data_IF_387760303768
#
_entry.id   IF_387760303768
#
_cell.length_a   1.000
_cell.length_b   1.000
_cell.length_c   1.000
_cell.angle_alpha   90.00
_cell.angle_beta   90.00
_cell.angle_gamma   90.00
#
_symmetry.space_group_name_H-M   'P 1'
#
loop_
_entity.id
_entity.type
_entity.pdbx_description
1 polymer ?
#
# COMPACT_ATOMS: atom_id res chain seq x y z
N UNK A 1 -28.98 -55.99 -9.20
CA UNK A 1 -29.09 -56.41 -7.94
C UNK A 1 -28.62 -55.90 -6.44
N UNK A 2 -29.49 -56.41 -5.27
CA UNK A 2 -28.97 -55.18 -4.51
C UNK A 2 -27.42 -56.01 -3.57
N UNK A 3 -26.69 -54.78 -3.10
CA UNK A 3 -25.63 -55.16 -1.70
C UNK A 3 -26.02 -54.43 -0.89
N UNK A 4 -26.79 -54.94 0.27
CA UNK A 4 -26.68 -54.10 1.31
C UNK A 4 -25.65 -54.64 2.24
N UNK A 5 -24.86 -53.78 3.20
CA UNK A 5 -24.30 -53.58 4.32
C UNK A 5 -23.28 -52.94 4.39
N UNK A 6 -22.87 -52.47 5.67
CA UNK A 6 -23.80 -52.83 7.13
C UNK A 6 -23.06 -51.63 7.86
N UNK A 7 -24.05 -50.75 9.01
CA UNK A 7 -23.95 -50.03 9.82
C UNK A 7 -23.06 -50.76 11.35
N UNK A 8 -21.83 -50.24 11.95
CA UNK A 8 -21.44 -50.22 12.84
C UNK A 8 -21.61 -48.79 13.77
N UNK A 9 -22.64 -49.45 14.30
CA UNK A 9 -22.76 -48.73 16.05
C UNK A 9 -21.80 -49.02 16.63
N UNK A 10 -20.86 -47.52 17.39
CA UNK A 10 -20.24 -48.10 18.52
C UNK A 10 -20.94 -47.35 19.69
N UNK A 11 -21.19 -47.65 20.72
CA UNK A 11 -21.68 -46.79 22.09
C UNK A 11 -21.03 -47.42 23.03
N UNK A 12 -20.42 -46.75 23.42
CA UNK A 12 -20.11 -46.29 25.48
C UNK A 12 -18.50 -46.23 25.65
N UNK A 13 -18.22 -45.94 26.89
CA UNK A 13 -18.92 -45.04 27.57
C UNK A 13 -18.35 -43.52 28.41
N UNK A 14 -19.45 -42.47 28.60
CA UNK A 14 -18.93 -41.62 28.94
C UNK A 14 -18.56 -41.90 30.56
N UNK A 15 -17.33 -40.89 31.23
CA UNK A 15 -17.20 -40.40 32.48
C UNK A 15 -15.34 -40.14 32.69
N UNK A 16 -15.76 -38.88 32.91
CA UNK A 16 -14.45 -38.28 33.81
C UNK A 16 -13.23 -37.56 32.64
N UNK A 17 -13.07 -36.20 32.86
CA UNK A 17 -13.25 -34.92 34.11
C UNK A 17 -12.14 -34.17 33.90
N UNK A 18 -12.07 -32.86 34.18
CA UNK A 18 -11.78 -31.65 34.10
C UNK A 18 -11.30 -31.00 32.99
N UNK A 19 -11.16 -30.28 32.24
CA UNK A 19 -11.44 -28.80 32.58
C UNK A 19 -12.06 -28.41 31.46
N UNK A 20 -13.23 -27.91 31.70
CA UNK A 20 -13.54 -26.41 31.03
C UNK A 20 -13.22 -25.05 31.41
N UNK A 21 -12.12 -24.83 30.90
CA UNK A 21 -11.72 -23.62 31.99
C UNK A 21 -12.50 -22.40 31.31
N UNK A 22 -13.89 -22.02 31.99
CA UNK A 22 -14.74 -21.50 31.99
C UNK A 22 -13.55 -20.49 32.27
N UNK A 23 -13.16 -19.34 30.73
CA UNK A 23 -13.01 -17.68 30.34
C UNK A 23 -13.33 -16.88 31.40
N UNK A 24 -13.74 -17.23 33.25
CA UNK A 24 -14.53 -16.24 33.35
C UNK A 24 -14.05 -14.80 32.68
N UNK A 25 -14.91 -14.40 32.11
CA UNK A 25 -15.28 -13.21 32.61
C UNK A 25 -15.56 -12.40 33.86
N UNK A 26 -14.28 -11.56 34.36
CA UNK A 26 -14.47 -11.00 35.47
C UNK A 26 -15.71 -10.21 35.71
N UNK A 27 -16.52 -10.92 36.54
CA UNK A 27 -18.02 -10.14 37.03
C UNK A 27 -17.45 -8.39 37.34
N UNK A 28 -18.31 -7.83 35.74
CA UNK A 28 -17.85 -6.29 36.41
C UNK A 28 -18.74 -5.62 37.27
N UNK A 29 -18.49 -5.25 39.06
CA UNK A 29 -19.44 -4.82 39.46
C UNK A 29 -20.16 -3.90 38.73
N UNK A 30 -21.79 -3.58 39.30
CA UNK A 30 -22.77 -2.89 38.63
C UNK A 30 -22.62 -1.58 38.96
N UNK A 31 -22.02 -1.27 40.06
CA UNK A 31 -21.41 0.09 40.28
C UNK A 31 -19.69 0.34 40.03
N UNK A 32 -18.64 -0.24 39.32
CA UNK A 32 -18.17 -0.21 38.39
C UNK A 32 -18.12 1.72 37.28
N UNK A 33 -17.00 2.16 37.39
CA UNK A 33 -17.06 3.15 36.23
C UNK A 33 -17.00 2.73 34.69
N UNK A 34 -17.64 2.76 33.97
CA UNK A 34 -17.41 2.30 32.71
C UNK A 34 -16.73 3.43 31.80
N UNK A 35 -15.97 2.80 30.76
CA UNK A 35 -15.96 3.73 29.64
C UNK A 35 -16.80 4.42 28.66
N UNK A 36 -16.79 5.04 27.94
CA UNK A 36 -17.91 5.73 27.20
C UNK A 36 -17.86 4.14 25.96
N UNK A 37 -18.95 3.71 25.14
CA UNK A 37 -18.65 3.20 24.35
C UNK A 37 -18.18 3.63 22.91
N UNK A 38 -17.44 2.24 22.11
CA UNK A 38 -16.12 2.85 21.33
C UNK A 38 -15.00 4.22 21.53
N UNK A 39 -15.03 3.92 22.72
CA UNK A 39 -13.12 4.68 23.18
C UNK A 39 -11.73 4.84 22.31
N UNK A 40 -11.53 4.99 21.87
CA UNK A 40 -10.36 4.99 21.18
C UNK A 40 -9.20 6.41 21.38
N UNK A 41 -8.13 6.20 21.31
CA UNK A 41 -7.13 7.22 21.82
C UNK A 41 -5.79 6.45 21.80
N UNK A 42 -4.35 7.51 21.50
CA UNK A 42 -3.31 7.24 21.36
C UNK A 42 -2.61 7.58 22.56
N UNK A 43 -1.92 6.88 22.94
CA UNK A 43 -0.77 7.39 24.35
C UNK A 43 0.61 7.26 23.70
N UNK A 44 1.78 8.03 24.86
CA UNK A 44 3.01 7.76 24.68
C UNK A 44 3.27 7.02 26.22
N UNK A 45 2.37 6.86 27.05
CA UNK A 45 2.63 6.41 28.23
C UNK A 45 2.74 4.60 27.90
N UNK A 46 3.78 4.13 28.84
CA UNK A 46 3.74 2.81 29.14
C UNK A 46 2.28 2.45 30.07
N UNK A 47 2.10 1.26 29.51
CA UNK A 47 0.86 0.35 29.82
C UNK A 47 1.19 -0.54 30.73
N UNK A 48 0.90 -1.29 31.64
CA UNK A 48 1.57 -2.53 32.30
C UNK A 48 0.53 -3.44 31.75
N UNK A 49 1.17 -4.20 31.17
CA UNK A 49 0.55 -5.30 30.06
C UNK A 49 1.45 -5.84 29.68
N UNK A 50 1.09 -7.44 29.39
CA UNK A 50 1.71 -8.29 29.02
C UNK A 50 1.07 -8.11 27.68
N UNK A 51 1.79 -7.33 26.79
CA UNK A 51 2.21 -7.72 24.82
C UNK A 51 2.33 -8.77 24.57
N UNK A 52 1.66 -9.45 23.89
CA UNK A 52 1.71 -11.04 22.66
C UNK A 52 2.24 -9.65 21.58
N UNK A 53 3.63 -10.45 20.54
CA UNK A 53 4.29 -9.62 19.57
C UNK A 53 3.47 -10.81 18.93
N UNK A 54 3.77 -9.45 17.58
CA UNK A 54 2.80 -9.66 16.03
C UNK A 54 4.26 -10.04 15.21
N UNK A 55 4.14 -10.56 14.38
CA UNK A 55 5.20 -11.49 13.50
C UNK A 55 5.64 -10.59 12.86
N UNK A 56 6.78 -10.10 12.35
CA UNK A 56 7.16 -8.93 11.58
C UNK A 56 7.36 -9.30 10.26
N UNK A 57 6.28 -9.16 9.50
CA UNK A 57 5.78 -9.61 8.12
C UNK A 57 4.74 -9.13 7.35
N UNK A 58 4.38 -9.16 5.86
CA UNK A 58 4.10 -8.82 4.77
C UNK A 58 2.02 -8.53 5.27
N UNK A 59 1.99 -9.64 6.10
CA UNK A 59 0.50 -9.62 6.67
C UNK A 59 0.42 -8.66 8.04
N UNK A 60 1.30 -8.41 8.56
CA UNK A 60 1.33 -7.36 9.69
C UNK A 60 1.73 -6.21 9.30
N UNK A 61 1.78 -5.58 8.19
CA UNK A 61 1.61 -4.16 7.94
C UNK A 61 1.17 -3.82 6.48
N UNK A 62 1.03 -2.33 6.70
CA UNK A 62 0.11 -1.35 5.49
C UNK A 62 1.72 -0.57 4.87
N UNK A 63 1.76 -0.85 3.68
CA UNK A 63 2.44 -0.04 2.93
C UNK A 63 2.12 0.81 1.76
N UNK A 64 2.34 2.74 2.14
CA UNK A 64 1.54 3.48 1.34
C UNK A 64 2.75 4.50 1.04
N UNK A 65 2.49 5.37 0.18
CA UNK A 65 3.02 6.42 -0.10
C UNK A 65 3.78 7.54 1.36
N UNK A 66 4.78 7.53 1.65
CA UNK A 66 5.28 7.76 2.95
C UNK A 66 4.85 7.30 4.46
N UNK A 67 4.46 5.77 4.27
CA UNK A 67 4.02 4.78 5.35
C UNK A 67 4.08 3.51 5.00
N UNK A 68 5.55 3.07 5.65
CA UNK A 68 5.23 1.81 6.60
C UNK A 68 5.05 1.58 8.03
N UNK A 69 3.63 1.59 7.66
CA UNK A 69 3.00 0.70 9.07
C UNK A 69 2.71 -0.79 10.04
N UNK A 70 3.30 -0.85 10.94
CA UNK A 70 3.44 -2.22 11.63
C UNK A 70 2.66 -1.83 13.04
N UNK A 71 2.03 -3.16 13.49
CA UNK A 71 1.74 -3.42 14.89
C UNK A 71 2.94 -3.98 15.31
N UNK A 72 3.23 -3.72 16.39
CA UNK A 72 4.16 -4.73 17.28
C UNK A 72 3.88 -5.27 18.64
N UNK A 73 2.55 -4.94 18.70
CA UNK A 73 2.39 -5.87 19.89
C UNK A 73 0.82 -5.60 20.69
N UNK A 74 0.46 -6.27 21.12
CA UNK A 74 -0.96 -6.40 21.51
C UNK A 74 -0.96 -7.09 23.05
N UNK A 75 -2.30 -6.36 23.80
CA UNK A 75 -2.16 -6.74 24.69
C UNK A 75 -4.43 -6.61 25.03
N UNK A 76 -4.80 -7.65 25.64
CA UNK A 76 -6.08 -7.42 25.76
C UNK A 76 -6.02 -7.11 27.11
N UNK A 77 -6.43 -6.08 28.01
CA UNK A 77 -6.99 -5.37 29.08
C UNK A 77 -7.97 -5.55 30.05
N UNK A 78 -8.61 -5.82 31.06
CA UNK A 78 -9.27 -6.05 32.02
C UNK A 78 -10.17 -4.55 32.25
N UNK A 79 -9.25 -3.75 32.54
CA UNK A 79 -9.51 -2.00 32.93
C UNK A 79 -7.87 -1.23 32.79
N UNK A 80 -8.49 -0.15 32.32
CA UNK A 80 -7.19 1.31 32.42
C UNK A 80 -7.30 2.07 33.78
N UNK A 81 -6.19 2.86 33.62
CA UNK A 81 -6.04 3.15 34.90
C UNK A 81 -6.73 4.92 34.53
N UNK A 82 -7.30 5.45 35.87
CA UNK A 82 -7.82 6.56 35.73
C UNK A 82 -7.26 7.87 34.66
N UNK A 83 -5.78 7.45 35.13
CA UNK A 83 -4.66 8.43 34.51
C UNK A 83 -4.35 8.32 33.53
N UNK A 84 -4.39 6.76 32.50
CA UNK A 84 -4.52 6.30 31.62
C UNK A 84 -6.08 6.92 30.80
N UNK A 85 -7.04 6.73 31.03
CA UNK A 85 -8.49 7.48 30.62
C UNK A 85 -8.54 8.88 30.73
N UNK A 86 -7.46 9.63 31.55
CA UNK A 86 -7.51 10.84 31.42
C UNK A 86 -6.59 11.57 30.07
N UNK A 87 -5.85 10.99 29.93
CA UNK A 87 -5.20 11.08 28.45
C UNK A 87 -5.49 10.79 27.37
N UNK A 88 -6.25 9.59 27.61
CA UNK A 88 -7.32 9.45 26.00
C UNK A 88 -7.94 10.54 25.99
N UNK A 89 -8.64 10.60 27.00
CA UNK A 89 -10.52 11.84 26.67
C UNK A 89 -10.02 13.08 27.41
N UNK A 90 -9.10 13.17 27.76
CA UNK A 90 -8.74 14.91 28.14
C UNK A 90 -9.43 14.97 29.75
N UNK A 91 -10.61 14.17 30.15
CA UNK A 91 -11.64 14.15 30.92
C UNK A 91 -11.32 13.26 32.32
N UNK A 92 -11.01 13.63 33.60
CA UNK A 92 -10.82 12.71 34.66
C UNK A 92 -12.15 12.05 34.93
N UNK A 93 -12.07 10.62 35.51
CA UNK A 93 -13.42 9.92 35.43
C UNK A 93 -14.00 10.31 36.96
N UNK A 94 -13.36 10.95 37.63
CA UNK A 94 -14.00 11.97 39.06
C UNK A 94 -14.05 11.08 40.12
N UNK A 95 -14.95 10.95 41.01
CA UNK A 95 -15.01 10.10 42.49
C UNK A 95 -16.18 9.28 42.47
N UNK A 96 -16.37 7.75 42.82
CA UNK A 96 -17.18 7.24 43.08
C UNK A 96 -18.20 7.65 44.00
N UNK A 97 -19.53 6.71 44.24
CA UNK A 97 -20.63 7.66 44.97
C UNK A 97 -20.32 7.78 46.47
N UNK A 98 -18.83 6.60 47.09
CA UNK A 98 -18.95 7.36 48.07
C UNK A 98 -17.74 8.42 48.24
N UNK A 99 -17.58 9.28 47.33
CA UNK A 99 -16.49 10.25 47.54
C UNK A 99 -15.41 10.00 47.17
N UNK A 100 -14.46 8.21 46.62
CA UNK A 100 -13.79 8.07 46.97
C UNK A 100 -13.26 8.32 44.95
N UNK A 101 -11.59 8.79 44.95
CA UNK A 101 -11.26 8.84 43.86
C UNK A 101 -11.40 7.81 43.07
N UNK A 102 -12.09 7.47 41.64
CA UNK A 102 -11.85 5.98 40.78
C UNK A 102 -10.43 6.03 40.58
N UNK A 103 -9.70 4.38 40.31
CA UNK A 103 -8.52 3.81 40.33
C UNK A 103 -8.55 3.71 38.75
N UNK A 104 -9.36 2.67 38.98
CA UNK A 104 -9.44 1.70 37.14
C UNK A 104 -11.11 1.89 37.10
N UNK A 105 -10.90 1.78 35.67
CA UNK A 105 -12.31 2.42 34.52
C UNK A 105 -12.08 0.98 33.54
N UNK A 106 -13.54 0.68 33.61
CA UNK A 106 -13.98 -0.66 33.28
C UNK A 106 -14.12 -0.52 31.65
N UNK A 107 -14.33 -1.17 30.60
CA UNK A 107 -15.12 -1.46 29.42
C UNK A 107 -16.58 -0.84 29.36
N UNK A 108 -17.23 -0.59 28.22
CA UNK A 108 -18.07 -0.54 28.45
C UNK A 108 -18.92 -1.77 28.46
N UNK A 109 -20.25 -1.95 28.58
CA UNK A 109 -21.01 -2.94 28.76
C UNK A 109 -21.14 -3.78 27.14
N UNK A 110 -20.38 -5.25 27.17
CA UNK A 110 -20.10 -5.97 26.03
C UNK A 110 -18.56 -5.53 25.40
N UNK A 111 -18.06 -4.79 25.78
CA UNK A 111 -16.20 -4.16 25.12
C UNK A 111 -15.76 -5.09 25.81
N UNK A 112 -14.15 -5.19 25.49
CA UNK A 112 -13.41 -5.37 25.94
C UNK A 112 -11.99 -3.98 25.62
N UNK A 113 -11.06 -3.13 26.33
CA UNK A 113 -10.09 -2.98 25.74
C UNK A 113 -9.13 -3.62 25.25
N UNK A 114 -8.59 -3.34 24.33
CA UNK A 114 -7.68 -3.48 24.25
C UNK A 114 -6.41 -2.62 23.91
N UNK A 115 -4.63 -2.60 23.97
CA UNK A 115 -3.96 -2.16 23.84
C UNK A 115 -2.75 -2.37 23.26
N UNK A 116 -2.59 -1.46 21.52
CA UNK A 116 -2.11 -1.96 20.35
C UNK A 116 -0.40 -0.91 20.36
N UNK A 117 0.35 -1.54 20.57
CA UNK A 117 1.58 -0.54 20.03
C UNK A 117 1.86 -1.28 18.34
N UNK A 118 2.26 0.37 18.00
CA UNK A 118 2.53 0.74 16.43
C UNK A 118 3.76 1.33 16.00
N UNK A 119 4.18 1.31 15.11
CA UNK A 119 5.09 1.90 14.35
C UNK A 119 4.96 2.56 12.82
N UNK A 120 5.03 3.38 12.72
CA UNK A 120 5.49 3.89 11.54
C UNK A 120 6.59 4.26 11.08
N UNK A 121 7.07 4.02 9.87
CA UNK A 121 8.76 4.30 9.74
C UNK A 121 8.57 5.16 8.05
N UNK A 122 9.43 5.85 7.76
CA UNK A 122 9.23 6.45 6.28
C UNK A 122 9.84 5.69 4.92
N UNK A 123 9.05 4.71 4.41
CA UNK A 123 9.27 3.75 3.85
C UNK A 123 10.29 4.14 2.95
N UNK A 124 11.11 3.32 2.22
CA UNK A 124 12.60 4.08 1.88
C UNK A 124 12.26 3.36 0.52
N UNK A 125 11.17 2.85 -0.32
CA UNK A 125 10.55 2.77 -1.18
C UNK A 125 9.59 4.15 -2.07
N UNK A 126 11.12 5.17 -2.38
CA UNK A 126 10.78 6.46 -2.93
C UNK A 126 9.94 6.35 -3.78
N UNK A 127 8.63 6.64 -3.27
CA UNK A 127 7.19 7.77 -4.73
C UNK A 127 7.95 8.47 -5.34
N UNK A 128 8.00 8.48 -6.44
CA UNK A 128 8.66 9.52 -7.47
C UNK A 128 7.30 11.08 -7.49
N UNK A 129 8.17 12.27 -7.64
CA UNK A 129 6.51 12.81 -7.48
C UNK A 129 6.42 13.63 -6.11
N UNK A 130 5.44 14.45 -6.06
CA UNK A 130 4.36 15.22 -4.76
C UNK A 130 4.16 13.81 -4.07
N UNK A 131 4.25 13.53 -3.00
CA UNK A 131 4.04 12.57 -1.75
C UNK A 131 2.79 12.76 -1.60
N UNK A 132 1.29 11.86 -1.62
CA UNK A 132 0.34 12.58 -1.32
C UNK A 132 -0.02 12.02 0.57
N UNK A 133 -0.72 13.19 0.86
CA UNK A 133 -0.65 12.83 2.67
C UNK A 133 -1.63 11.36 2.77
N UNK A 134 -1.47 10.90 3.99
CA UNK A 134 -2.30 9.70 4.29
C UNK A 134 -2.83 9.81 5.59
N UNK A 135 -3.88 9.64 6.04
CA UNK A 135 -4.35 9.51 7.20
C UNK A 135 -4.72 8.42 7.51
N UNK A 136 -4.44 7.92 9.03
CA UNK A 136 -4.31 6.70 9.59
C UNK A 136 -5.46 6.87 11.00
N UNK A 137 -6.51 6.23 10.86
CA UNK A 137 -7.98 6.53 12.07
C UNK A 137 -8.05 4.96 12.67
N UNK A 138 -8.38 4.99 13.63
CA UNK A 138 -9.17 3.65 14.47
C UNK A 138 -10.64 3.89 13.62
N UNK A 139 -10.88 2.56 13.31
CA UNK A 139 -12.24 2.12 12.72
C UNK A 139 -12.82 1.27 13.30
N UNK A 140 -14.55 1.22 13.88
CA UNK A 140 -14.82 0.05 14.80
C UNK A 140 -16.31 -0.10 14.03
N UNK A 141 -16.45 -1.23 14.01
CA UNK A 141 -17.31 -1.66 12.77
C UNK A 141 -17.69 -0.71 11.46
N UNK A 142 -16.62 -0.27 10.91
CA UNK A 142 -16.62 0.40 9.66
C UNK A 142 -17.12 2.02 9.89
N UNK A 143 -16.89 2.36 11.23
CA UNK A 143 -16.82 3.70 11.74
C UNK A 143 -15.65 4.81 11.50
N UNK A 144 -15.38 5.74 11.00
CA UNK A 144 -13.83 5.87 11.82
C UNK A 144 -14.35 6.97 13.15
N UNK A 145 -13.72 6.42 14.28
CA UNK A 145 -14.06 7.09 15.62
C UNK A 145 -12.49 8.03 15.86
N UNK A 146 -11.83 7.65 15.46
CA UNK A 146 -10.32 8.38 16.35
C UNK A 146 -9.64 8.35 15.20
N UNK A 147 -8.77 10.02 14.79
CA UNK A 147 -7.66 9.90 14.14
C UNK A 147 -6.42 9.92 14.58
N UNK A 148 -5.74 8.75 14.35
CA UNK A 148 -4.43 8.43 15.26
C UNK A 148 -3.31 9.28 14.46
N UNK A 149 -2.64 9.55 13.61
CA UNK A 149 -2.06 10.59 13.04
C UNK A 149 -2.37 10.84 11.28
N UNK A 150 -1.81 12.09 10.78
CA UNK A 150 -1.37 12.29 9.61
C UNK A 150 -0.01 12.48 9.02
N UNK A 151 0.32 11.87 7.79
CA UNK A 151 1.54 12.20 7.36
C UNK A 151 2.47 13.56 6.94
N UNK A 152 0.84 14.69 6.88
CA UNK A 152 1.42 16.31 6.59
C UNK A 152 2.60 16.68 8.04
N UNK A 153 2.12 15.99 8.92
CA UNK A 153 2.54 16.33 10.71
C UNK A 153 4.34 15.85 10.43
N UNK A 154 5.17 14.80 10.09
CA UNK A 154 5.40 14.12 9.61
C UNK A 154 5.54 12.16 9.48
N UNK A 155 6.21 11.56 9.08
CA UNK A 155 5.84 10.50 8.29
C UNK A 155 6.43 8.80 9.66
N UNK A 156 7.30 9.37 10.19
CA UNK A 156 8.02 8.73 11.58
C UNK A 156 6.86 8.83 12.65
N UNK A 157 5.89 7.77 13.14
CA UNK A 157 5.22 7.61 14.32
C UNK A 157 5.50 6.58 15.52
N UNK A 158 5.19 6.78 16.38
CA UNK A 158 5.40 5.18 17.64
C UNK A 158 4.13 5.60 18.54
N UNK A 159 3.63 4.90 18.99
CA UNK A 159 2.48 5.12 20.42
C UNK A 159 2.25 3.60 20.59
N UNK A 160 0.90 3.80 21.46
CA UNK A 160 0.51 2.76 21.91
C UNK A 160 -1.52 3.59 21.61
N UNK A 161 -1.85 2.58 20.68
CA UNK A 161 -3.81 2.87 20.51
C UNK A 161 -4.55 2.25 21.78
N UNK A 162 -4.73 2.93 22.37
CA UNK A 162 -5.97 1.75 23.89
C UNK A 162 -7.71 2.37 22.88
N UNK A 163 -8.37 1.15 22.75
CA UNK A 163 -9.32 1.20 22.04
C UNK A 163 -10.69 0.03 23.00
N UNK A 164 -11.65 0.27 23.10
CA UNK A 164 -13.23 -0.38 22.99
C UNK A 164 -13.68 -0.96 22.50
N UNK A 165 -13.53 -2.29 22.11
CA UNK A 165 -13.88 -3.20 20.95
C UNK A 165 -14.90 -3.82 21.41
N UNK A 166 -16.13 -4.71 20.61
CA UNK A 166 -17.25 -5.44 21.05
C UNK A 166 -16.78 -6.96 21.23
N UNK A 167 -16.86 -7.36 22.33
CA UNK A 167 -16.53 -9.12 22.94
C UNK A 167 -16.25 -10.38 21.61
N UNK A 168 -17.62 -10.07 20.88
CA UNK A 168 -18.02 -11.30 20.11
C UNK A 168 -17.67 -10.74 18.58
N UNK A 169 -15.84 -10.50 18.32
CA UNK A 169 -16.26 -9.50 16.98
C UNK A 169 -15.06 -9.95 16.35
N UNK A 170 -14.95 -10.58 15.28
CA UNK A 170 -13.94 -11.11 14.45
C UNK A 170 -12.41 -9.65 14.02
N UNK A 171 -11.79 -10.11 13.53
CA UNK A 171 -10.22 -9.02 13.62
C UNK A 171 -10.52 -7.88 12.36
N UNK A 172 -12.12 -8.13 11.42
CA UNK A 172 -11.94 -6.72 11.08
C UNK A 172 -13.08 -6.02 11.84
N UNK A 173 -13.72 -6.38 12.85
CA UNK A 173 -14.39 -4.93 13.41
C UNK A 173 -14.03 -3.83 14.33
N UNK A 174 -12.52 -3.95 14.46
CA UNK A 174 -11.59 -2.86 14.58
C UNK A 174 -10.36 -2.98 14.05
N UNK A 175 -9.93 -1.81 13.56
CA UNK A 175 -8.97 -1.68 12.54
C UNK A 175 -8.25 -0.22 12.40
N UNK A 176 -7.07 -0.68 12.51
CA UNK A 176 -5.88 0.44 12.09
C UNK A 176 -6.15 0.74 10.72
N UNK A 177 -6.57 2.33 10.08
CA UNK A 177 -7.12 1.58 8.68
C UNK A 177 -6.65 2.91 8.54
N UNK A 178 -5.58 3.01 6.95
CA UNK A 178 -4.67 3.86 6.54
C UNK A 178 -5.24 4.05 5.03
N UNK A 179 -6.00 5.85 4.91
CA UNK A 179 -6.33 6.28 3.51
C UNK A 179 -4.94 7.18 3.11
N UNK A 180 -4.75 6.28 1.50
CA UNK A 180 -3.59 7.10 0.66
C UNK A 180 -4.22 7.68 -0.47
N UNK A 181 -4.47 8.79 -0.91
CA UNK A 181 -5.29 8.84 -2.81
C UNK A 181 -6.49 8.28 -2.68
N UNK A 182 -7.46 8.25 -1.97
CA UNK A 182 -8.83 7.15 -1.86
C UNK A 182 -8.71 5.90 -2.07
N UNK A 183 -7.50 5.48 -1.58
CA UNK A 183 -6.94 3.24 -1.02
C UNK A 183 -7.21 3.53 0.63
N UNK A 184 -7.46 2.32 0.47
CA UNK A 184 -7.67 2.15 2.04
C UNK A 184 -6.98 0.69 2.41
N UNK A 185 -6.26 0.78 3.35
CA UNK A 185 -5.68 -0.53 3.99
C UNK A 185 -5.87 -0.87 5.55
N UNK A 186 -5.84 -1.66 5.76
CA UNK A 186 -6.58 -1.90 7.53
C UNK A 186 -5.87 -3.18 8.41
N UNK A 187 -5.20 -2.66 9.50
CA UNK A 187 -4.65 -3.76 10.07
C UNK A 187 -5.69 -3.84 11.25
N UNK A 188 -5.73 -5.03 11.59
CA UNK A 188 -6.69 -5.61 13.11
C UNK A 188 -5.81 -5.10 14.15
N UNK A 189 -6.74 -4.49 14.95
CA UNK A 189 -6.16 -3.64 16.22
C UNK A 189 -6.49 -5.14 17.37
N UNK A 190 -6.99 -6.55 17.24
CA UNK A 190 -7.21 -7.52 17.76
C UNK A 190 -5.91 -8.98 17.79
N UNK A 191 -5.80 -8.88 16.19
CA UNK A 191 -4.50 -9.83 16.29
C UNK A 191 -3.09 -9.29 15.24
N UNK A 192 -3.67 -7.87 14.69
CA UNK A 192 -2.18 -7.24 14.19
C UNK A 192 -2.07 -7.72 12.42
N UNK A 193 -3.37 -7.96 12.14
CA UNK A 193 -3.01 -8.45 10.83
C UNK A 193 -3.84 -7.73 9.71
N UNK A 194 -3.22 -7.82 8.70
CA UNK A 194 -4.43 -7.17 7.19
C UNK A 194 -4.88 -7.89 7.36
N UNK A 195 -5.79 -6.84 7.52
CA UNK A 195 -7.53 -7.39 7.37
C UNK A 195 -8.20 -7.11 5.60
N UNK A 196 -7.77 -6.07 4.92
CA UNK A 196 -8.21 -5.36 4.11
C UNK A 196 -7.36 -4.58 3.62
N UNK A 197 -7.19 -4.36 1.94
CA UNK A 197 -6.47 -3.83 1.49
C UNK A 197 -7.09 -3.14 -0.30
N UNK A 198 -7.21 -2.97 -0.71
CA UNK A 198 -7.04 -2.03 -2.19
C UNK A 198 -6.32 -2.12 -3.24
N UNK A 199 -4.97 -2.05 -2.34
CA UNK A 199 -3.45 -2.08 -2.76
C UNK A 199 -2.53 -3.64 -2.87
N UNK A 200 -3.34 -4.70 -2.51
CA UNK A 200 -2.71 -5.80 -2.33
C UNK A 200 -1.37 -6.03 -3.58
N UNK A 201 -1.41 -5.86 -4.68
CA UNK A 201 -0.17 -5.76 -5.65
C UNK A 201 1.45 -5.11 -4.88
N UNK A 202 1.24 -4.27 -3.92
CA UNK A 202 2.49 -3.32 -3.30
C UNK A 202 2.99 -4.29 -2.83
N UNK A 203 2.61 -5.39 -1.96
CA UNK A 203 3.61 -6.09 -1.44
C UNK A 203 4.43 -7.11 -2.06
N UNK A 204 3.76 -7.26 -3.60
CA UNK A 204 4.42 -7.99 -4.66
C UNK A 204 5.54 -7.23 -5.59
N UNK A 205 5.87 -6.32 -5.05
CA UNK A 205 6.50 -5.38 -5.83
C UNK A 205 7.40 -4.31 -5.34
N UNK A 206 6.98 -4.07 -3.98
CA UNK A 206 8.11 -3.51 -2.74
C UNK A 206 9.23 -3.97 -3.24
N UNK A 207 10.51 -3.27 -3.35
CA UNK A 207 11.75 -3.39 -3.46
C UNK A 207 12.34 -3.99 -4.65
N UNK A 208 11.21 -4.20 -5.75
CA UNK A 208 11.49 -4.59 -7.11
C UNK A 208 12.68 -3.38 -7.79
N UNK A 209 13.22 -4.05 -8.47
CA UNK A 209 14.61 -3.31 -9.37
C UNK A 209 14.01 -3.79 -10.95
N UNK A 210 14.61 -2.33 -11.56
CA UNK A 210 14.75 -3.03 -12.92
C UNK A 210 15.79 -3.15 -13.59
N UNK A 211 16.70 -3.42 -14.33
CA UNK A 211 17.55 -3.87 -15.10
C UNK A 211 17.52 -3.92 -16.20
N UNK A 212 18.06 -2.85 -16.80
CA UNK A 212 18.35 -3.31 -18.84
C UNK A 212 19.71 -4.10 -18.62
N UNK A 213 19.06 -5.13 -19.35
CA UNK A 213 19.45 -6.45 -19.21
C UNK A 213 20.63 -6.16 -20.87
N UNK A 214 19.69 -5.52 -21.90
CA UNK A 214 20.31 -5.34 -22.75
C UNK A 214 19.43 -4.01 -24.09
N UNK A 215 20.32 -2.71 -24.41
CA UNK A 215 19.96 -2.39 -24.66
C UNK A 215 20.25 -1.84 -26.62
N UNK A 216 19.42 -1.96 -27.75
CA UNK A 216 20.08 -1.62 -29.02
C UNK A 216 20.41 0.13 -28.88
N UNK A 217 21.49 0.47 -28.96
CA UNK A 217 21.92 2.01 -29.31
C UNK A 217 21.24 2.68 -31.13
N UNK A 218 20.59 3.51 -31.23
CA UNK A 218 20.19 3.69 -32.56
C UNK A 218 20.90 4.83 -32.72
N UNK A 219 21.08 4.77 -33.95
CA UNK A 219 22.09 6.38 -34.62
C UNK A 219 21.47 6.04 -36.37
N UNK A 220 20.90 7.01 -36.88
CA UNK A 220 20.83 7.42 -38.02
C UNK A 220 20.73 8.84 -38.71
N UNK A 221 20.65 8.95 -39.60
CA UNK A 221 20.84 10.21 -40.50
C UNK A 221 20.10 10.89 -41.22
N UNK A 222 19.39 11.76 -41.83
CA UNK A 222 18.77 12.36 -42.48
C UNK A 222 18.96 13.55 -42.98
N UNK A 223 17.95 13.67 -44.02
CA UNK A 223 17.89 15.46 -44.90
C UNK A 223 17.11 15.93 -44.03
N UNK A 224 17.37 17.27 -43.45
CA UNK A 224 15.87 18.33 -43.03
C UNK A 224 15.67 19.04 -43.59
N UNK A 225 14.83 20.26 -42.92
CA UNK A 225 13.83 21.15 -44.41
C UNK A 225 14.68 21.95 -44.94
N UNK A 226 15.64 22.16 -44.08
CA UNK A 226 16.86 22.98 -44.95
C UNK A 226 17.85 22.80 -45.99
N UNK A 227 18.04 21.02 -46.14
CA UNK A 227 18.78 20.40 -47.12
C UNK A 227 19.75 20.40 -46.43
N UNK A 228 19.83 20.40 -45.02
CA UNK A 228 20.98 19.99 -43.66
C UNK A 228 21.24 18.53 -43.60
N UNK A 229 22.58 17.79 -43.14
CA UNK A 229 21.97 16.91 -42.90
C UNK A 229 21.83 16.80 -41.24
N UNK A 230 20.99 16.06 -40.37
CA UNK A 230 20.73 16.23 -39.37
C UNK A 230 20.44 14.86 -38.80
N UNK A 231 20.75 14.36 -37.46
CA UNK A 231 21.25 12.80 -37.09
C UNK A 231 20.45 12.99 -35.87
N UNK A 232 19.86 11.41 -35.46
CA UNK A 232 18.43 11.09 -34.84
C UNK A 232 19.59 9.80 -34.29
N UNK A 233 19.64 9.92 -32.50
CA UNK A 233 20.33 9.50 -32.13
C UNK A 233 19.63 8.68 -30.95
N UNK A 234 19.31 7.32 -30.11
CA UNK A 234 18.97 7.09 -29.05
C UNK A 234 19.06 5.54 -28.55
N UNK A 235 18.71 5.69 -26.55
CA UNK A 235 18.87 4.11 -26.54
C UNK A 235 18.21 4.13 -25.33
N UNK A 236 17.55 3.07 -24.67
CA UNK A 236 17.31 2.69 -23.24
C UNK A 236 18.10 2.98 -22.38
N UNK A 237 18.25 4.01 -21.40
CA UNK A 237 18.95 4.11 -20.27
C UNK A 237 19.06 3.71 -19.09
N UNK A 238 17.28 3.38 -18.35
CA UNK A 238 17.44 3.04 -17.04
C UNK A 238 15.79 2.84 -17.07
N UNK A 239 15.02 2.19 -16.48
CA UNK A 239 13.79 2.05 -15.93
C UNK A 239 13.84 1.70 -15.00
N UNK A 240 12.43 1.51 -13.89
CA UNK A 240 11.79 1.40 -12.72
C UNK A 240 10.58 0.79 -12.71
N UNK A 241 10.00 -0.10 -11.55
CA UNK A 241 9.08 -0.38 -11.22
C UNK A 241 8.26 0.27 -10.10
N UNK A 242 7.24 1.04 -9.66
CA UNK A 242 6.50 1.68 -8.46
C UNK A 242 5.07 1.29 -8.67
N UNK A 243 4.57 0.80 -7.31
CA UNK A 243 2.72 0.51 -7.56
C UNK A 243 2.01 2.53 -7.44
N UNK A 244 2.88 3.15 -7.21
CA UNK A 244 2.27 4.48 -6.49
C UNK A 244 3.35 5.40 -8.07
N UNK A 245 2.12 6.13 -8.55
CA UNK A 245 3.00 7.16 -9.43
C UNK A 245 2.06 8.90 -9.66
N UNK A 246 2.88 9.73 -9.32
CA UNK A 246 2.43 11.36 -9.59
C UNK A 246 2.25 11.61 -10.81
N UNK A 247 0.80 12.33 -11.20
CA UNK A 247 0.39 12.63 -12.42
C UNK A 247 1.57 13.29 -13.17
N UNK A 248 2.24 14.27 -12.65
CA UNK A 248 3.22 15.22 -12.96
C UNK A 248 4.34 14.32 -13.44
N UNK A 249 4.59 13.31 -12.82
CA UNK A 249 5.61 11.95 -13.65
C UNK A 249 5.07 11.09 -14.79
N UNK A 250 3.64 11.28 -15.26
CA UNK A 250 3.34 10.44 -16.08
C UNK A 250 2.29 9.64 -15.89
N UNK A 251 2.08 8.92 -14.45
CA UNK A 251 0.99 8.52 -13.20
C UNK A 251 -0.12 9.01 -13.61
N UNK A 252 -1.52 8.22 -12.51
CA UNK A 252 -2.69 8.56 -12.10
C UNK A 252 -2.52 8.40 -10.22
N UNK A 253 -1.85 8.11 -9.41
CA UNK A 253 -2.08 7.84 -7.88
C UNK A 253 -1.39 6.36 -8.57
N UNK A 254 -2.12 5.24 -7.82
CA UNK A 254 -2.18 3.78 -7.71
C UNK A 254 -2.33 3.39 -9.09
N UNK A 255 -1.34 2.21 -9.23
CA UNK A 255 -1.58 1.54 -10.15
C UNK A 255 -2.96 0.32 -10.34
N UNK A 256 -3.80 -0.31 -11.13
CA UNK A 256 -4.80 -0.56 -11.84
C UNK A 256 -4.71 -2.09 -10.91
N UNK A 257 -5.88 -2.52 -10.25
CA UNK A 257 -5.49 -3.24 -9.86
C UNK A 257 -4.59 -4.90 -10.19
N UNK A 258 -4.12 -5.52 -9.60
CA UNK A 258 -2.78 -6.61 -10.09
C UNK A 258 -1.85 -5.97 -10.93
N UNK A 259 -1.78 -4.40 -11.52
CA UNK A 259 -0.82 -3.91 -12.03
C UNK A 259 0.49 -3.31 -11.26
N UNK A 260 1.60 -2.67 -11.94
CA UNK A 260 2.58 -1.91 -11.22
C UNK A 260 2.57 -0.94 -12.53
N UNK A 261 2.90 0.26 -12.08
CA UNK A 261 3.81 1.42 -13.27
C UNK A 261 5.24 0.65 -13.58
N UNK A 262 5.27 0.50 -14.81
CA UNK A 262 6.90 0.64 -15.18
C UNK A 262 7.36 1.70 -16.07
N UNK A 263 8.03 2.60 -15.35
CA UNK A 263 8.64 3.81 -16.20
C UNK A 263 10.00 3.45 -16.68
N UNK A 264 9.95 3.91 -18.03
CA UNK A 264 11.12 3.77 -19.17
C UNK A 264 11.79 5.29 -19.41
N UNK A 265 13.14 5.23 -19.42
CA UNK A 265 14.03 6.76 -19.42
C UNK A 265 14.78 6.36 -20.82
N UNK A 266 14.38 7.21 -21.42
CA UNK A 266 15.56 7.06 -22.53
C UNK A 266 16.34 8.39 -22.83
N UNK A 267 17.94 7.79 -23.53
CA UNK A 267 18.34 8.92 -24.49
C UNK A 267 17.78 9.10 -25.59
N UNK A 268 17.61 10.59 -26.00
CA UNK A 268 16.91 10.75 -26.66
C UNK A 268 17.42 12.08 -27.82
N UNK A 269 18.44 11.90 -28.72
CA UNK A 269 18.96 13.43 -29.15
C UNK A 269 18.23 14.39 -30.07
N UNK A 270 18.01 15.40 -29.53
CA UNK A 270 17.28 16.21 -30.15
C UNK A 270 17.68 17.03 -31.33
N UNK A 271 16.79 17.02 -32.57
CA UNK A 271 17.56 17.56 -33.91
C UNK A 271 16.68 19.16 -34.30
N UNK A 272 16.46 19.32 -35.22
CA UNK A 272 16.33 20.65 -35.53
C UNK A 272 14.75 21.17 -35.52
N UNK A 273 14.36 21.93 -35.08
CA UNK A 273 12.95 22.54 -35.06
C UNK A 273 12.04 22.47 -36.10
N UNK A 274 12.45 22.06 -37.38
CA UNK A 274 11.80 22.23 -39.05
C UNK A 274 11.76 20.29 -39.26
N UNK A 275 11.73 19.59 -38.05
CA UNK A 275 11.50 18.34 -38.79
C UNK A 275 10.84 18.03 -37.38
N UNK A 276 9.43 17.29 -37.46
CA UNK A 276 8.60 16.24 -36.58
C UNK A 276 9.27 15.31 -36.50
N UNK A 277 9.58 14.86 -34.49
CA UNK A 277 9.49 13.77 -34.59
C UNK A 277 8.61 12.83 -33.82
N UNK A 278 7.91 11.94 -34.71
CA UNK A 278 7.17 11.30 -35.08
C UNK A 278 7.46 9.42 -34.15
N UNK A 279 8.38 9.85 -33.45
CA UNK A 279 8.81 8.59 -33.15
C UNK A 279 7.86 7.45 -32.02
N UNK A 280 7.58 6.55 -32.03
CA UNK A 280 6.75 6.00 -30.86
C UNK A 280 7.63 4.61 -29.81
N UNK A 281 7.34 4.27 -28.53
CA UNK A 281 7.43 3.28 -28.20
C UNK A 281 6.12 2.47 -28.02
N UNK A 282 6.98 1.14 -27.64
CA UNK A 282 5.72 0.29 -26.88
C UNK A 282 6.55 -0.77 -26.03
N UNK A 283 5.80 -1.77 -25.45
CA UNK A 283 6.71 -3.02 -24.91
C UNK A 283 5.89 -4.29 -25.30
N UNK A 284 6.85 -5.51 -25.35
CA UNK A 284 6.36 -6.27 -25.90
C UNK A 284 6.20 -7.48 -24.07
N UNK A 285 5.29 -7.94 -24.05
CA UNK A 285 5.01 -8.63 -22.69
C UNK A 285 6.06 -10.32 -22.81
N UNK A 286 6.35 -10.99 -22.48
CA UNK A 286 6.67 -12.52 -22.49
C UNK A 286 5.51 -13.12 -22.76
N UNK A 287 3.93 -12.49 -22.50
CA UNK A 287 2.88 -13.34 -23.30
C UNK A 287 2.84 -12.80 -24.57
N UNK A 288 3.56 -12.14 -25.23
CA UNK A 288 3.73 -11.53 -26.61
C UNK A 288 2.46 -10.48 -26.53
N UNK A 289 2.01 -9.83 -25.60
CA UNK A 289 0.73 -8.96 -25.53
C UNK A 289 1.46 -7.36 -25.73
N UNK A 290 1.37 -6.68 -26.80
CA UNK A 290 1.40 -5.02 -27.04
C UNK A 290 1.08 -4.41 -25.72
N UNK A 291 1.53 -3.66 -24.80
CA UNK A 291 1.10 -2.57 -24.24
C UNK A 291 1.85 -1.09 -24.80
N UNK A 292 0.83 0.00 -24.78
CA UNK A 292 1.24 0.83 -25.33
C UNK A 292 1.46 1.89 -23.94
N UNK A 293 2.40 3.37 -24.18
CA UNK A 293 2.30 4.40 -23.29
C UNK A 293 1.11 4.82 -22.05
N UNK A 294 1.06 4.83 -21.21
CA UNK A 294 -0.20 5.54 -20.34
C UNK A 294 -0.42 6.71 -20.74
N UNK A 295 0.98 7.81 -20.99
CA UNK A 295 1.03 9.22 -20.95
C UNK A 295 1.74 8.92 -22.40
N UNK A 296 1.53 10.23 -22.60
CA UNK A 296 2.23 10.83 -24.22
C UNK A 296 3.50 11.24 -23.84
N UNK A 297 4.59 10.36 -24.14
CA UNK A 297 5.83 10.83 -23.47
C UNK A 297 6.59 12.05 -24.67
N UNK A 298 5.87 12.07 -25.43
CA UNK A 298 6.58 13.08 -26.67
C UNK A 298 5.91 14.96 -26.59
N UNK A 299 7.21 15.41 -26.59
CA UNK A 299 6.95 16.81 -26.59
C UNK A 299 6.95 17.73 -27.73
N UNK A 300 6.55 18.73 -28.15
CA UNK A 300 6.36 19.44 -29.26
C UNK A 300 7.59 19.59 -30.50
N UNK A 301 9.03 18.81 -29.80
CA UNK A 301 9.57 18.82 -30.32
C UNK A 301 11.02 17.70 -30.58
N UNK A 302 10.36 16.55 -29.36
CA UNK A 302 10.96 15.66 -29.50
C UNK A 302 10.22 13.96 -28.98
N UNK A 303 10.51 13.01 -29.06
CA UNK A 303 9.28 12.12 -28.62
C UNK A 303 9.34 11.09 -27.90
N UNK A 304 10.19 11.90 -27.14
CA UNK A 304 10.90 11.14 -25.35
C UNK A 304 11.51 12.03 -24.59
N UNK A 305 10.44 13.20 -24.41
CA UNK A 305 11.35 14.42 -23.41
C UNK A 305 10.80 14.21 -21.59
N UNK A 306 9.62 13.05 -21.40
CA UNK A 306 9.58 12.49 -20.29
C UNK A 306 9.66 11.27 -20.53
N UNK A 307 10.20 10.60 -19.24
CA UNK A 307 9.62 8.81 -19.46
C UNK A 307 8.83 8.10 -20.37
N UNK A 308 8.55 7.06 -20.52
CA UNK A 308 7.36 6.55 -21.09
C UNK A 308 7.10 5.67 -19.92
N UNK A 309 5.21 5.92 -19.65
CA UNK A 309 5.17 5.08 -18.26
C UNK A 309 4.43 4.10 -18.89
N UNK A 310 3.77 2.98 -18.61
CA UNK A 310 3.11 1.66 -18.67
C UNK A 310 2.54 0.85 -17.31
N UNK A 311 1.69 0.70 -17.84
CA UNK A 311 1.02 -0.51 -16.49
C UNK A 311 1.25 -1.49 -17.24
N UNK A 312 2.13 -2.57 -16.37
CA UNK A 312 2.03 -4.35 -16.08
C UNK A 312 1.77 -4.70 -15.29
N UNK A 313 1.34 -6.14 -15.43
CA UNK A 313 1.38 -7.30 -14.27
C UNK A 313 2.25 -7.13 -13.06
N UNK A 314 1.72 -6.86 -12.51
CA UNK A 314 2.92 -7.16 -11.18
C UNK A 314 3.64 -8.11 -11.19
N UNK A 315 3.55 -9.19 -11.64
CA UNK A 315 4.21 -10.75 -11.72
C UNK A 315 5.05 -10.63 -13.27
N UNK A 316 5.19 -9.97 -13.43
CA UNK A 316 5.94 -9.31 -14.82
C UNK A 316 7.72 -9.72 -14.55
N UNK A 317 8.35 -10.71 -15.50
CA UNK A 317 9.63 -11.25 -14.76
C UNK A 317 10.69 -9.89 -16.07
N UNK A 318 9.54 -10.48 -17.47
CA UNK A 318 10.86 -9.30 -18.54
C UNK A 318 9.91 -8.92 -19.08
N UNK A 319 10.12 -7.91 -20.04
CA UNK A 319 9.49 -6.62 -21.07
C UNK A 319 10.75 -6.38 -21.89
N UNK A 320 10.28 -6.03 -23.41
CA UNK A 320 11.03 -5.87 -24.59
C UNK A 320 10.46 -4.59 -24.74
N UNK A 321 11.05 -3.14 -24.55
CA UNK A 321 11.20 -2.08 -25.25
C UNK A 321 10.93 -2.26 -26.36
N UNK A 322 10.18 -1.85 -27.45
CA UNK A 322 10.51 -1.50 -28.84
C UNK A 322 10.34 -0.12 -29.08
N UNK A 323 10.92 0.51 -29.88
CA UNK A 323 10.90 2.05 -30.12
C UNK A 323 10.99 1.74 -31.78
N UNK A 324 10.33 2.38 -32.32
CA UNK A 324 9.83 2.89 -33.67
C UNK A 324 10.25 4.15 -34.02
N UNK A 325 11.51 4.27 -34.79
CA UNK A 325 11.54 5.57 -34.73
C UNK A 325 11.35 6.38 -36.30
N UNK A 326 11.19 7.54 -36.37
CA UNK A 326 10.35 8.36 -37.07
C UNK A 326 10.65 9.60 -37.21
N UNK A 327 10.89 9.85 -38.52
CA UNK A 327 10.49 11.87 -38.64
C UNK A 327 9.86 12.11 -39.35
N UNK A 328 9.38 13.12 -39.21
CA UNK A 328 8.45 14.03 -40.61
C UNK A 328 9.64 15.55 -41.30
N UNK A 329 9.67 15.36 -41.89
CA UNK A 329 10.65 16.54 -43.01
C UNK A 329 9.26 17.85 -43.28
N UNK A 330 9.54 18.75 -43.14
CA UNK A 330 8.20 19.42 -43.70
C UNK A 330 6.55 19.45 -43.39
N UNK A 331 6.21 20.38 -43.88
CA UNK A 331 4.46 20.39 -43.95
C UNK A 331 3.47 19.97 -45.02
N UNK A 332 2.55 19.50 -44.24
CA UNK A 332 1.22 19.00 -45.52
C UNK A 332 1.51 17.71 -46.30
N UNK A 333 1.06 17.93 -47.69
CA UNK A 333 1.05 16.71 -48.25
C UNK A 333 2.14 16.16 -49.01
N UNK A 334 3.49 17.21 -48.98
CA UNK A 334 4.47 17.66 -49.56
C UNK A 334 5.49 16.72 -48.39
N UNK A 335 5.06 16.63 -47.19
CA UNK A 335 5.93 16.29 -45.92
C UNK A 335 7.01 14.98 -46.15
N UNK A 336 8.42 14.77 -46.25
CA UNK A 336 8.87 13.73 -46.70
C UNK A 336 8.87 12.69 -45.15
N UNK A 337 8.69 11.82 -45.05
CA UNK A 337 8.57 10.59 -43.71
C UNK A 337 10.00 10.18 -43.97
N UNK A 338 10.58 9.88 -42.88
CA UNK A 338 12.02 8.88 -42.57
C UNK A 338 11.42 8.05 -41.96
N UNK A 339 11.69 6.74 -42.21
CA UNK A 339 10.93 5.41 -41.15
C UNK A 339 12.30 4.51 -41.12
N UNK A 340 12.92 4.20 -39.95
CA UNK A 340 13.94 3.00 -39.95
C UNK A 340 13.03 2.26 -39.11
N UNK A 341 14.27 0.74 -39.24
CA UNK A 341 13.67 -0.29 -38.72
C UNK A 341 13.81 -0.46 -36.98
N UNK A 342 12.62 -0.98 -36.37
CA UNK A 342 12.48 -0.74 -34.85
C UNK A 342 14.22 -1.25 -33.97
N UNK A 343 14.18 -0.72 -32.96
CA UNK A 343 15.50 -1.78 -32.37
C UNK A 343 14.70 -1.72 -30.77
N UNK A 344 15.34 -1.79 -29.90
CA UNK A 344 15.16 -3.24 -28.86
C UNK A 344 15.81 -2.75 -27.99
N UNK A 345 15.14 -2.96 -26.38
CA UNK A 345 16.10 -3.18 -25.19
C UNK A 345 15.18 -4.66 -24.10
N UNK A 346 15.75 -5.23 -23.61
CA UNK A 346 15.32 -6.36 -22.42
C UNK A 346 15.49 -5.61 -21.48
N UNK A 347 14.38 -5.91 -20.59
CA UNK A 347 14.27 -5.40 -19.10
C UNK A 347 14.01 -6.42 -18.34
N UNK A 348 14.30 -6.82 -17.16
CA UNK A 348 14.17 -7.59 -16.31
C UNK A 348 13.66 -7.38 -14.86
N UNK A 349 12.80 -7.19 -15.00
CA UNK A 349 12.39 -7.12 -13.23
C UNK A 349 12.76 -8.27 -12.04
N UNK A 350 13.71 -7.26 -11.26
CA UNK A 350 14.44 -8.01 -9.86
C UNK A 350 13.30 -8.41 -8.97
N UNK A 351 13.67 -8.93 -8.01
CA UNK A 351 13.11 -9.09 -6.95
C UNK A 351 14.23 -8.97 -5.63
#
# INVERSE_FOLDING_TARGET
>A
MAGLATAAALVLPACGGGADADLASADVPDDAFQAEADLAGVTSRSIDASFSDVDDSDDARVLAPGVELSITGIAQLDTITADLYADLTGSSPGTTDTGEPIEAVHPAEGQTFYAVEYTSDDPQWEPRGEIPDSEVSVAIDGNAVFEVFDTSEGTMHRGTIVVSVPEDRGPDSAVLEVETDGKFQSLSLIDGHRVASDVDHIYETVGHGVDVTSAEEFEETFTGWTGDTQRMAGSVESAFVTPWLHRGDGGDGWADASNVYLSVEMSWAEFSATSFDESTMHLTLDNGKTVRPDNDPSGLRSAFQSNAVFQIPADTESVTVVVEPQVKVGAGNSAKVHDWEPFTAELTVTT
#
